data_IF_827079730891
#
_entry.id   IF_827079730891
#
_cell.length_a   1.000
_cell.length_b   1.000
_cell.length_c   1.000
_cell.angle_alpha   90.00
_cell.angle_beta   90.00
_cell.angle_gamma   90.00
#
_symmetry.space_group_name_H-M   'P 1'
#
loop_
_entity.id
_entity.type
_entity.pdbx_description
1 polymer ?
#
# COMPACT_ATOMS: atom_id res chain seq x y z
N UNK A 1 12.94 8.55 11.55
CA UNK A 1 11.48 8.41 11.75
C UNK A 1 11.95 7.77 13.82
N UNK A 2 11.47 8.38 14.32
CA UNK A 2 11.58 8.04 15.95
C UNK A 2 10.61 7.36 16.27
N UNK A 3 10.32 6.13 16.87
CA UNK A 3 9.37 5.97 17.54
C UNK A 3 10.27 5.20 19.30
N UNK A 4 10.02 5.54 20.46
CA UNK A 4 10.40 5.23 21.30
C UNK A 4 9.99 3.95 21.72
N UNK A 5 10.46 3.21 22.72
CA UNK A 5 9.92 1.70 23.17
C UNK A 5 8.65 1.51 23.36
N UNK A 6 7.84 0.47 23.24
CA UNK A 6 6.46 0.40 22.81
C UNK A 6 5.89 1.34 22.14
N UNK A 7 6.59 1.58 20.54
CA UNK A 7 5.72 2.32 19.81
C UNK A 7 6.35 1.55 18.12
N UNK A 8 5.80 2.02 17.60
CA UNK A 8 5.88 2.14 15.95
C UNK A 8 5.72 3.13 14.91
N UNK A 9 6.87 3.63 14.21
CA UNK A 9 6.13 4.15 13.14
C UNK A 9 4.62 4.19 12.40
N UNK A 10 3.95 5.24 12.13
CA UNK A 10 2.78 5.25 11.65
C UNK A 10 3.20 4.19 9.95
N UNK A 11 4.17 4.33 9.72
CA UNK A 11 4.56 4.10 8.54
C UNK A 11 4.52 2.55 8.11
N UNK A 12 4.30 1.42 9.13
CA UNK A 12 3.68 0.36 8.85
C UNK A 12 2.34 0.30 8.55
N UNK A 13 1.73 1.07 9.10
CA UNK A 13 -0.02 1.41 8.76
C UNK A 13 0.13 1.90 7.22
N UNK A 14 1.26 2.78 6.99
CA UNK A 14 0.85 3.56 5.22
C UNK A 14 1.25 2.64 4.24
N UNK A 15 2.33 1.39 4.29
CA UNK A 15 2.51 0.34 3.84
C UNK A 15 1.54 -0.28 3.69
N UNK A 16 0.61 -0.69 4.40
CA UNK A 16 -0.31 -1.59 4.76
C UNK A 16 -1.53 -1.05 3.33
N UNK A 17 -1.96 0.48 3.48
CA UNK A 17 -2.29 1.07 2.74
C UNK A 17 -1.83 1.22 1.46
N UNK A 18 -0.66 0.63 1.07
CA UNK A 18 -0.62 0.84 0.09
C UNK A 18 -0.55 -0.30 -0.84
N UNK A 19 -0.22 -1.71 0.03
CA UNK A 19 -0.03 -2.88 -0.52
C UNK A 19 -1.83 -3.03 -0.54
N UNK A 20 -2.71 -2.78 0.00
CA UNK A 20 -4.20 -2.64 -0.30
C UNK A 20 -4.79 -1.82 -1.48
N UNK A 21 -4.02 -0.61 -1.51
CA UNK A 21 -4.47 -0.43 -3.19
C UNK A 21 -3.73 -1.02 -4.28
N UNK A 22 -2.61 -1.72 -4.07
CA UNK A 22 -1.90 -2.65 -5.22
C UNK A 22 -2.67 -3.92 -5.27
N UNK A 23 -3.37 -4.49 -4.24
CA UNK A 23 -4.29 -5.64 -4.58
C UNK A 23 -5.22 -5.14 -5.26
N UNK A 24 -5.89 -4.12 -4.47
CA UNK A 24 -7.05 -3.69 -4.96
C UNK A 24 -7.06 -3.52 -6.99
N UNK A 25 -5.74 -3.27 -7.38
CA UNK A 25 -5.53 -2.52 -8.43
C UNK A 25 -5.76 -3.27 -9.90
N UNK A 26 -4.75 -4.72 -8.87
CA UNK A 26 -4.50 -6.10 -9.70
C UNK A 26 -5.61 -6.96 -9.44
N UNK A 27 -6.42 -6.63 -8.62
CA UNK A 27 -7.51 -7.90 -8.11
C UNK A 27 -8.91 -7.66 -8.61
N UNK A 28 -8.97 -6.39 -9.01
CA UNK A 28 -10.64 -6.10 -8.82
C UNK A 28 -10.64 -4.59 -9.96
N UNK A 29 -9.10 -3.37 -9.69
CA UNK A 29 -9.73 -2.37 -11.16
C UNK A 29 -9.28 -2.62 -12.57
N UNK A 30 -8.17 -3.12 -12.69
CA UNK A 30 -7.81 -3.86 -13.49
C UNK A 30 -8.64 -5.10 -14.66
N UNK A 31 -9.09 -6.11 -13.71
CA UNK A 31 -10.11 -7.07 -14.05
C UNK A 31 -11.55 -5.97 -14.71
N UNK A 32 -11.78 -5.00 -14.52
CA UNK A 32 -13.23 -3.93 -14.63
C UNK A 32 -13.01 -3.31 -15.82
N UNK A 33 -11.57 -3.37 -15.74
CA UNK A 33 -11.55 -2.28 -16.92
C UNK A 33 -11.29 -3.23 -18.06
N UNK A 34 -10.99 -4.42 -18.17
CA UNK A 34 -10.78 -5.41 -19.34
C UNK A 34 -12.31 -5.77 -19.29
N UNK A 35 -12.90 -6.23 -18.41
CA UNK A 35 -14.41 -6.59 -18.73
C UNK A 35 -15.62 -5.25 -19.61
N UNK A 36 -15.13 -4.27 -19.49
CA UNK A 36 -15.40 -2.89 -19.72
C UNK A 36 -15.14 -1.98 -20.99
N UNK A 37 -14.10 -2.03 -20.88
CA UNK A 37 -13.34 -1.81 -22.45
C UNK A 37 -14.13 -2.00 -23.64
N UNK A 38 -15.10 -1.14 -24.29
CA UNK A 38 -16.11 -1.44 -25.37
C UNK A 38 -14.98 -1.69 -27.01
N UNK A 39 -13.51 -1.47 -26.75
CA UNK A 39 -13.15 -0.99 -28.13
C UNK A 39 -12.49 -2.91 -28.59
N UNK A 40 -11.92 -3.50 -27.50
CA UNK A 40 -11.85 -4.48 -27.57
C UNK A 40 -10.25 -5.18 -28.78
N UNK A 41 -10.16 -3.88 -29.16
CA UNK A 41 -8.95 -3.69 -30.15
C UNK A 41 -7.91 -3.17 -29.82
N UNK A 42 -7.60 -2.69 -28.91
CA UNK A 42 -6.04 -2.29 -28.28
C UNK A 42 -5.65 -2.33 -26.83
N UNK A 43 -4.38 -2.66 -26.90
CA UNK A 43 -4.19 -2.66 -25.25
C UNK A 43 -4.60 -1.63 -24.62
N UNK A 44 -6.03 -1.65 -23.47
CA UNK A 44 -6.84 -1.39 -22.30
C UNK A 44 -6.76 0.07 -23.15
N UNK A 45 -8.13 0.73 -23.37
CA UNK A 45 -8.54 2.22 -23.70
C UNK A 45 -7.87 2.86 -22.43
N UNK A 46 -7.10 4.12 -22.89
CA UNK A 46 -6.13 5.01 -21.63
C UNK A 46 -6.84 5.55 -20.79
N UNK A 47 -8.42 6.17 -21.13
CA UNK A 47 -9.13 6.49 -20.39
C UNK A 47 -9.35 5.97 -19.11
N UNK A 48 -9.38 4.85 -19.34
CA UNK A 48 -10.15 3.17 -18.26
C UNK A 48 -8.88 3.12 -17.59
N UNK A 49 -7.95 2.43 -17.92
CA UNK A 49 -6.43 2.22 -17.22
C UNK A 49 -6.42 3.61 -16.46
N UNK A 50 -6.23 4.79 -16.80
CA UNK A 50 -5.63 6.03 -15.69
C UNK A 50 -6.91 6.30 -15.03
N UNK A 51 -8.33 6.20 -15.34
CA UNK A 51 -9.42 5.85 -13.95
C UNK A 51 -8.97 4.89 -12.95
N UNK A 52 -8.23 3.57 -13.55
CA UNK A 52 -8.35 2.60 -12.26
C UNK A 52 -7.12 2.73 -11.65
N UNK A 53 -5.95 3.14 -12.27
CA UNK A 53 -5.13 3.99 -11.63
C UNK A 53 -5.34 5.16 -10.74
N UNK A 54 -5.82 6.34 -11.14
CA UNK A 54 -6.63 7.00 -10.30
C UNK A 54 -7.28 6.31 -9.24
N UNK A 55 -8.10 5.59 -9.17
CA UNK A 55 -9.08 5.11 -8.17
C UNK A 55 -8.14 4.33 -7.32
N UNK A 56 -6.88 3.43 -7.58
CA UNK A 56 -5.97 2.44 -6.56
C UNK A 56 -5.53 4.28 -5.95
N UNK A 57 -5.17 5.12 -6.55
CA UNK A 57 -4.95 6.46 -5.97
C UNK A 57 -5.35 6.65 -4.69
N UNK A 58 -7.06 6.94 -4.92
CA UNK A 58 -7.93 7.30 -4.03
C UNK A 58 -8.32 6.55 -2.75
N UNK A 59 -8.45 5.18 -3.17
CA UNK A 59 -8.40 4.10 -2.43
C UNK A 59 -7.16 4.11 -1.08
N UNK A 60 -5.73 4.20 -1.63
CA UNK A 60 -4.88 4.40 -0.54
C UNK A 60 -5.07 6.03 0.01
N UNK A 61 -5.54 7.30 0.01
CA UNK A 61 -5.73 8.05 0.31
C UNK A 61 -6.56 8.02 1.28
N UNK A 62 -7.75 7.33 0.77
CA UNK A 62 -9.14 7.11 1.42
C UNK A 62 -8.46 6.64 3.05
N UNK A 63 -7.60 5.25 2.81
CA UNK A 63 -8.19 4.24 3.90
C UNK A 63 -6.72 4.99 4.67
N UNK A 64 -5.45 5.77 4.10
CA UNK A 64 -5.09 7.24 5.19
C UNK A 64 -5.75 7.82 5.47
N UNK A 65 -6.73 8.70 5.10
CA UNK A 65 -7.57 9.55 6.14
C UNK A 65 -8.24 8.78 7.13
N UNK A 66 -9.13 7.65 6.88
CA UNK A 66 -9.71 7.16 7.98
C UNK A 66 -9.00 6.66 8.87
N UNK A 67 -7.81 5.89 8.70
CA UNK A 67 -6.69 5.81 9.87
C UNK A 67 -6.63 7.10 10.64
N UNK A 68 -6.25 7.81 9.97
CA UNK A 68 -5.22 9.29 10.81
C UNK A 68 -7.09 10.25 11.37
N UNK A 69 -8.16 10.71 10.67
CA UNK A 69 -9.31 11.16 11.54
C UNK A 69 -10.10 10.18 12.27
N UNK A 70 -10.14 9.08 11.80
CA UNK A 70 -11.31 8.01 12.68
C UNK A 70 -10.46 7.82 14.00
N UNK A 71 -9.29 7.40 13.75
CA UNK A 71 -8.02 7.26 14.74
C UNK A 71 -8.39 5.70 15.20
N UNK A 72 -8.97 4.31 14.51
CA UNK A 72 -9.61 3.22 14.91
C UNK A 72 -8.88 2.87 16.10
N UNK A 73 -7.42 3.39 16.28
CA UNK A 73 -6.92 2.89 17.30
C UNK A 73 -6.25 4.47 17.73
N UNK A 74 -5.77 4.38 19.13
CA UNK A 74 -5.06 5.96 19.29
C UNK A 74 -3.61 6.06 18.55
N UNK A 75 -3.65 7.17 17.99
CA UNK A 75 -1.76 7.69 17.70
C UNK A 75 -1.39 8.36 18.34
N UNK A 76 -0.18 8.59 18.41
CA UNK A 76 1.07 9.46 18.89
C UNK A 76 1.28 10.13 18.39
N UNK A 77 1.95 11.31 18.88
CA UNK A 77 2.86 12.05 18.53
C UNK A 77 4.54 11.99 19.16
N UNK A 78 5.65 11.52 18.56
CA UNK A 78 6.79 10.76 19.61
C UNK A 78 7.91 12.33 19.09
N UNK A 79 8.65 12.80 19.96
CA UNK A 79 9.67 13.74 19.68
C UNK A 79 10.93 12.24 19.66
N UNK A 80 11.71 13.49 19.19
CA UNK A 80 13.45 12.80 18.91
C UNK A 80 13.89 12.67 20.62
N UNK A 81 13.27 13.08 21.73
CA UNK A 81 14.20 13.39 23.36
C UNK A 81 13.27 11.78 23.50
N UNK A 82 12.41 11.32 22.81
CA UNK A 82 11.11 10.06 23.39
C UNK A 82 9.69 10.50 23.74
N UNK A 83 10.11 11.85 24.52
CA UNK A 83 8.58 12.23 24.71
C UNK A 83 7.17 12.12 23.65
N UNK A 84 6.09 11.51 24.09
CA UNK A 84 4.74 10.84 23.37
C UNK A 84 3.95 11.54 24.36
N UNK A 85 2.96 11.42 23.08
CA UNK A 85 1.81 12.36 23.44
C UNK A 85 0.88 11.76 22.46
N UNK A 86 -0.35 11.31 23.32
CA UNK A 86 -1.50 11.18 21.98
C UNK A 86 -2.26 12.46 21.06
N UNK A 87 -1.90 11.74 19.82
CA UNK A 87 -2.02 12.80 18.74
C UNK A 87 -3.91 12.97 18.60
N UNK A 88 -4.47 14.56 18.68
CA UNK A 88 -5.95 14.73 17.87
C UNK A 88 -6.03 14.82 16.84
N UNK A 89 -6.42 13.68 16.10
CA UNK A 89 -7.29 14.17 14.70
C UNK A 89 -7.26 15.29 14.15
N UNK A 90 -7.46 16.59 14.57
CA UNK A 90 -7.25 17.62 14.38
C UNK A 90 -5.82 17.81 13.80
N UNK A 91 -4.98 17.44 14.10
CA UNK A 91 -3.06 17.16 13.48
C UNK A 91 -3.30 16.65 11.97
N UNK A 92 -4.57 15.74 11.76
CA UNK A 92 -4.34 15.37 9.99
C UNK A 92 -5.51 15.51 9.36
N UNK A 93 -6.11 16.91 9.54
CA UNK A 93 -7.03 17.45 8.52
C UNK A 93 -6.42 17.68 7.17
N UNK A 94 -7.31 17.86 6.33
CA UNK A 94 -6.92 17.43 4.99
C UNK A 94 -7.99 18.45 4.23
N UNK A 95 -7.42 18.41 2.96
CA UNK A 95 -8.75 19.68 2.34
C UNK A 95 -9.66 18.73 1.43
N UNK A 96 -9.15 17.47 1.44
CA UNK A 96 -10.41 16.46 0.40
C UNK A 96 -11.19 15.96 1.30
N UNK A 97 -10.86 16.00 2.86
CA UNK A 97 -11.38 15.47 3.85
C UNK A 97 -12.11 14.00 3.51
N UNK A 98 -11.44 12.93 3.03
CA UNK A 98 -11.77 11.88 2.39
C UNK A 98 -12.24 10.44 2.93
N UNK A 99 -12.01 10.63 4.12
CA UNK A 99 -12.97 9.90 5.57
C UNK A 99 -14.61 10.40 5.73
N UNK A 100 -15.06 11.42 4.61
CA UNK A 100 -16.54 11.56 4.34
C UNK A 100 -16.96 10.98 3.28
N UNK A 101 -16.19 10.39 2.54
CA UNK A 101 -16.91 9.39 1.95
C UNK A 101 -16.72 8.69 1.98
N UNK A 102 -17.84 7.26 1.53
CA UNK A 102 -17.35 6.13 1.34
C UNK A 102 -17.32 5.21 -0.42
N UNK A 103 -16.11 4.40 0.32
CA UNK A 103 -15.09 4.16 -1.06
C UNK A 103 -16.01 2.80 -2.12
N UNK A 104 -16.58 2.88 -2.78
CA UNK A 104 -17.11 1.74 -3.42
C UNK A 104 -16.16 1.13 -4.65
N UNK A 105 -16.57 0.15 -5.61
CA UNK A 105 -16.15 -0.19 -6.76
C UNK A 105 -17.44 -0.96 -8.19
N UNK A 106 -17.31 -0.20 -9.00
CA UNK A 106 -16.67 0.63 -9.30
C UNK A 106 -17.01 2.45 -8.58
N UNK A 107 -16.39 2.84 -8.78
CA UNK A 107 -16.99 4.37 -8.10
C UNK A 107 -18.17 5.10 -8.21
N UNK A 108 -19.08 5.05 -7.35
CA UNK A 108 -20.14 5.22 -7.53
C UNK A 108 -20.81 6.81 -7.14
N UNK A 109 -19.76 7.24 -5.87
CA UNK A 109 -19.59 8.38 -4.87
C UNK A 109 -19.02 9.58 -5.49
N UNK A 110 -20.48 10.70 -5.84
CA UNK A 110 -20.20 11.61 -7.08
C UNK A 110 -18.57 11.92 -6.42
N UNK A 111 -18.75 12.79 -5.08
CA UNK A 111 -17.11 13.20 -4.59
C UNK A 111 -15.85 12.66 -4.95
N UNK A 112 -16.02 11.41 -4.56
CA UNK A 112 -14.75 10.39 -5.68
C UNK A 112 -14.51 10.45 -6.77
N UNK A 113 -15.93 10.31 -7.22
CA UNK A 113 -15.96 10.06 -9.26
C UNK A 113 -14.97 11.66 -9.64
N UNK A 114 -15.67 12.89 -8.98
CA UNK A 114 -14.65 14.05 -8.80
C UNK A 114 -13.73 13.99 -9.14
N UNK A 115 -12.88 13.91 -7.99
CA UNK A 115 -11.72 13.89 -7.54
C UNK A 115 -10.93 12.76 -8.49
N UNK A 116 -11.50 11.96 -8.94
CA UNK A 116 -10.60 10.90 -9.79
C UNK A 116 -10.51 11.48 -11.25
N UNK A 117 -11.58 12.32 -11.37
CA UNK A 117 -11.73 12.83 -13.21
C UNK A 117 -10.65 14.18 -12.88
N UNK A 118 -10.77 14.70 -11.81
CA UNK A 118 -10.18 16.46 -12.03
C UNK A 118 -8.63 16.47 -11.61
N UNK A 119 -7.92 15.29 -10.96
CA UNK A 119 -6.54 15.19 -10.52
C UNK A 119 -5.73 14.06 -10.99
N UNK A 120 -4.98 14.36 -11.89
CA UNK A 120 -3.65 13.48 -12.23
C UNK A 120 -3.02 12.21 -10.88
N UNK A 121 -3.14 11.38 -11.54
CA UNK A 121 -2.54 10.25 -10.45
C UNK A 121 -1.47 10.56 -9.73
N UNK A 122 -0.51 11.86 -10.03
CA UNK A 122 0.35 12.18 -9.84
C UNK A 122 0.21 13.29 -8.27
N UNK A 123 -0.49 13.92 -8.64
CA UNK A 123 -0.99 15.10 -8.09
C UNK A 123 -2.20 14.18 -7.03
N UNK A 124 -2.72 13.41 -6.74
CA UNK A 124 -3.47 12.27 -5.96
C UNK A 124 -2.21 11.53 -4.58
N UNK A 125 -1.33 10.83 -5.93
CA UNK A 125 0.19 10.55 -4.98
C UNK A 125 1.10 11.25 -4.38
N UNK A 126 1.13 12.40 -4.54
CA UNK A 126 2.44 13.60 -4.49
C UNK A 126 2.03 13.51 -3.03
N UNK A 127 0.90 13.34 -2.48
CA UNK A 127 0.35 14.14 -0.50
C UNK A 127 0.46 15.28 -0.67
N UNK A 128 1.76 16.36 -1.01
CA UNK A 128 2.09 17.35 -0.52
C UNK A 128 0.75 18.46 -0.74
N UNK A 129 -0.30 18.09 -0.84
CA UNK A 129 -1.62 18.89 -0.86
C UNK A 129 -2.50 17.88 -0.12
N UNK A 130 -2.34 17.22 0.58
CA UNK A 130 -3.69 16.10 0.81
C UNK A 130 -4.09 16.82 2.30
N UNK A 131 -2.71 16.79 3.49
CA UNK A 131 -2.53 16.92 4.85
C UNK A 131 -2.02 18.40 4.91
N UNK A 132 -2.65 19.17 5.89
CA UNK A 132 -2.07 20.80 5.99
C UNK A 132 -0.80 20.63 7.40
N UNK A 133 -0.40 20.02 7.40
CA UNK A 133 0.92 19.86 8.87
C UNK A 133 1.27 18.05 9.39
N UNK A 134 0.90 17.32 8.32
CA UNK A 134 1.37 15.56 8.04
C UNK A 134 1.87 15.48 6.81
N UNK A 135 3.36 15.23 6.69
CA UNK A 135 3.86 14.65 6.32
C UNK A 135 3.72 13.21 5.95
N UNK A 136 3.00 12.32 4.69
CA UNK A 136 2.68 11.00 4.79
C UNK A 136 4.14 10.03 3.90
N UNK A 137 5.12 10.68 3.66
CA UNK A 137 6.00 10.56 2.80
C UNK A 137 7.06 9.86 3.98
N UNK A 138 6.88 10.79 5.12
CA UNK A 138 8.30 10.63 6.52
C UNK A 138 7.22 10.34 7.48
N UNK A 139 6.21 10.15 7.56
CA UNK A 139 5.24 10.07 8.73
C UNK A 139 5.17 10.72 9.96
N UNK A 140 5.67 12.29 9.57
CA UNK A 140 5.99 12.83 10.38
C UNK A 140 5.77 14.16 10.37
N UNK A 141 4.88 14.87 11.65
CA UNK A 141 4.29 16.49 11.49
C UNK A 141 5.80 17.66 10.79
N UNK A 142 4.44 18.28 10.02
CA UNK A 142 5.40 19.00 9.02
C UNK A 142 4.95 20.65 9.13
N UNK A 143 5.51 21.69 9.68
CA UNK A 143 4.49 22.56 9.49
C UNK A 143 5.25 23.27 8.06
N UNK A 144 3.95 23.43 7.68
CA UNK A 144 4.46 24.30 6.04
C UNK A 144 4.71 25.66 6.68
N UNK A 145 5.51 26.39 5.61
CA UNK A 145 6.12 27.89 5.14
C UNK A 145 4.99 28.67 5.00
N UNK A 146 5.21 30.10 5.65
CA UNK A 146 4.08 30.78 5.41
C UNK A 146 3.35 31.16 3.57
N UNK A 147 4.45 31.05 2.93
CA UNK A 147 4.00 31.28 1.38
C UNK A 147 3.06 29.95 1.33
N UNK A 148 3.45 28.43 1.67
CA UNK A 148 2.89 27.20 1.31
C UNK A 148 1.48 27.77 2.10
N UNK A 149 1.41 28.06 3.41
CA UNK A 149 0.07 28.28 4.12
C UNK A 149 -0.68 29.13 3.00
N UNK A 150 -0.30 30.39 2.31
CA UNK A 150 -1.32 30.97 1.52
C UNK A 150 -1.55 31.00 -0.04
N UNK A 151 -1.32 29.36 -0.37
CA UNK A 151 -1.69 28.40 -1.53
C UNK A 151 -2.88 27.28 -0.85
N UNK A 152 -3.19 27.65 0.52
CA UNK A 152 -4.53 26.84 0.98
C UNK A 152 -5.56 27.16 0.80
N UNK A 153 -6.54 26.43 0.26
CA UNK A 153 -8.05 27.07 0.24
C UNK A 153 -8.39 27.94 1.56
N UNK A 154 -8.29 27.89 2.30
CA UNK A 154 -8.53 28.60 3.73
C UNK A 154 -7.36 28.80 4.66
N UNK A 155 -6.61 29.55 4.20
CA UNK A 155 -5.38 29.89 4.27
C UNK A 155 -5.20 30.02 6.14
N UNK A 156 -6.34 30.87 6.65
CA UNK A 156 -6.40 31.36 7.87
C UNK A 156 -6.51 30.46 9.12
N UNK A 157 -7.69 29.36 8.81
CA UNK A 157 -7.54 27.95 9.43
C UNK A 157 -6.23 27.07 9.75
N UNK A 158 -5.43 27.37 8.33
CA UNK A 158 -4.16 26.41 8.42
C UNK A 158 -3.09 27.13 8.75
N UNK A 159 -3.20 28.70 9.01
CA UNK A 159 -2.53 29.45 9.74
C UNK A 159 -2.66 29.50 11.51
N UNK A 160 -3.93 28.71 11.96
CA UNK A 160 -3.78 29.00 13.17
C UNK A 160 -3.62 27.30 13.73
N UNK A 161 -3.80 26.48 12.86
CA UNK A 161 -3.34 24.90 13.25
C UNK A 161 -1.96 24.98 13.23
N UNK A 162 -1.10 25.52 12.42
CA UNK A 162 0.36 25.65 11.72
C UNK A 162 0.69 26.04 13.37
N UNK A 163 0.18 27.31 14.23
CA UNK A 163 0.73 27.96 15.11
C UNK A 163 0.81 26.67 16.65
N UNK A 164 -0.32 26.12 16.28
CA UNK A 164 -0.61 24.99 17.49
C UNK A 164 0.59 24.30 17.15
N UNK A 165 0.75 23.26 15.77
CA UNK A 165 1.66 22.56 15.58
C UNK A 165 3.10 22.56 15.53
N UNK A 166 3.23 24.12 15.68
CA UNK A 166 4.86 24.46 15.66
C UNK A 166 5.91 23.42 17.18
N UNK A 167 5.71 23.33 17.74
CA UNK A 167 6.11 22.65 18.68
C UNK A 167 6.34 21.20 18.47
N UNK A 168 5.67 20.36 17.78
CA UNK A 168 5.85 19.35 16.98
C UNK A 168 5.95 19.04 15.90
N UNK A 169 7.02 20.52 15.35
CA UNK A 169 7.21 19.78 13.24
C UNK A 169 8.53 19.08 13.98
N UNK A 170 8.82 18.14 12.84
CA UNK A 170 9.49 16.85 12.84
C UNK A 170 8.97 15.82 13.63
N UNK A 171 8.53 15.76 14.75
CA UNK A 171 7.96 14.49 15.50
C UNK A 171 7.33 14.18 14.52
N UNK A 172 7.31 12.65 15.33
CA UNK A 172 6.80 11.03 14.48
C UNK A 172 5.37 11.04 14.54
N UNK A 173 4.36 10.30 14.03
CA UNK A 173 3.73 9.41 14.29
C UNK A 173 3.59 8.24 14.22
N UNK A 174 2.87 7.81 15.58
CA UNK A 174 3.55 6.26 16.10
C UNK A 174 2.14 5.69 16.64
N UNK A 175 2.00 4.53 16.60
CA UNK A 175 1.20 3.45 16.58
C UNK A 175 1.87 2.61 18.25
N UNK A 176 0.74 2.14 18.88
CA UNK A 176 0.92 1.48 19.74
C UNK A 176 1.46 -0.22 19.12
N UNK A 177 2.95 -0.62 20.00
CA UNK A 177 3.31 -1.84 19.24
C UNK A 177 1.97 -2.53 19.05
N UNK A 178 1.19 -2.68 20.09
CA UNK A 178 0.04 -3.74 20.79
C UNK A 178 -1.11 -3.66 19.66
N UNK A 179 -1.21 -2.52 19.10
CA UNK A 179 -2.44 -1.97 17.94
C UNK A 179 -1.78 -2.36 16.92
N UNK A 180 -0.50 -2.53 16.64
CA UNK A 180 -0.03 -3.14 15.43
C UNK A 180 -0.97 -4.02 14.46
N UNK A 181 -0.84 -5.42 14.93
CA UNK A 181 -2.02 -6.19 14.50
C UNK A 181 -3.05 -5.25 13.88
N UNK A 182 -3.81 -5.09 15.13
CA UNK A 182 -5.45 -4.27 15.12
C UNK A 182 -5.93 -3.54 13.71
N UNK A 183 -4.70 -2.44 13.68
CA UNK A 183 -4.39 -1.54 12.29
C UNK A 183 -4.77 -2.65 11.12
N UNK A 184 -3.60 -3.30 11.04
CA UNK A 184 -3.36 -4.28 9.85
C UNK A 184 -5.28 -5.11 9.43
N UNK A 185 -5.54 -5.35 10.53
CA UNK A 185 -7.15 -6.26 10.64
C UNK A 185 -8.60 -5.09 10.45
N UNK A 186 -8.09 -3.83 10.56
CA UNK A 186 -9.36 -3.04 10.38
C UNK A 186 -9.65 -2.45 9.32
N UNK A 187 -7.97 -2.05 8.67
CA UNK A 187 -7.82 -1.60 7.24
C UNK A 187 -7.71 -2.55 6.12
N UNK A 188 -7.81 -3.75 6.19
CA UNK A 188 -8.44 -4.91 5.34
C UNK A 188 -9.98 -4.92 5.76
N UNK A 189 -10.75 -4.72 6.49
CA UNK A 189 -11.71 -4.96 6.71
C UNK A 189 -12.88 -3.72 5.73
N UNK A 190 -11.95 -2.59 6.28
CA UNK A 190 -12.90 -1.30 5.73
C UNK A 190 -13.24 -0.93 4.05
N UNK A 191 -12.76 -2.41 3.54
CA UNK A 191 -12.78 -2.45 2.39
C UNK A 191 -13.21 -3.56 1.45
N UNK A 192 -13.85 -4.26 1.70
CA UNK A 192 -13.80 -5.58 0.65
C UNK A 192 -14.45 -5.89 -0.96
N UNK A 193 -13.76 -6.47 -1.82
CA UNK A 193 -14.53 -7.15 -3.16
C UNK A 193 -14.70 -8.69 -3.20
N UNK A 194 -15.42 -8.73 -3.96
CA UNK A 194 -15.78 -10.34 -4.28
C UNK A 194 -15.13 -10.99 -4.51
N UNK A 195 -13.91 -10.51 -4.62
CA UNK A 195 -12.51 -11.89 -4.78
C UNK A 195 -11.73 -11.67 -3.67
N UNK A 196 -11.74 -10.37 -2.62
CA UNK A 196 -10.72 -10.99 -1.44
C UNK A 196 -10.58 -12.23 -1.23
N UNK A 197 -9.14 -13.18 -1.48
CA UNK A 197 -8.85 -13.66 -0.75
C UNK A 197 -8.47 -13.75 0.07
N UNK A 198 -9.00 -14.11 1.53
CA UNK A 198 -8.91 -14.18 2.93
C UNK A 198 -7.05 -14.40 2.57
N UNK A 199 -6.33 -13.32 3.23
CA UNK A 199 -5.07 -13.55 3.58
C UNK A 199 -4.68 -15.02 4.73
N UNK A 200 -4.72 -16.04 4.07
CA UNK A 200 -4.21 -17.07 4.80
C UNK A 200 -3.19 -16.18 5.35
N UNK A 201 -3.14 -16.47 6.73
CA UNK A 201 -1.70 -15.62 7.72
C UNK A 201 -0.87 -16.59 7.31
N UNK A 202 0.11 -16.38 6.62
CA UNK A 202 1.59 -17.41 6.57
C UNK A 202 2.80 -15.88 6.77
N UNK A 203 3.44 -16.92 7.94
CA UNK A 203 4.31 -16.45 8.87
C UNK A 203 5.34 -15.59 7.50
N UNK A 204 6.16 -14.59 7.81
CA UNK A 204 7.05 -14.05 7.30
C UNK A 204 7.95 -14.76 6.44
N UNK A 205 8.00 -14.57 5.76
CA UNK A 205 9.49 -15.01 4.18
C UNK A 205 9.27 -16.16 3.38
N UNK A 206 8.68 -15.58 2.50
CA UNK A 206 8.61 -16.15 0.85
C UNK A 206 8.56 -17.51 0.81
N UNK A 207 7.77 -18.86 1.01
CA UNK A 207 8.16 -20.08 1.15
C UNK A 207 7.55 -20.39 -0.74
N UNK A 208 6.45 -19.56 -0.76
CA UNK A 208 5.15 -19.74 -1.91
C UNK A 208 5.80 -19.65 -3.33
N UNK A 209 7.00 -18.43 -3.51
CA UNK A 209 8.06 -18.44 -4.65
C UNK A 209 8.75 -19.33 -5.12
N UNK A 210 8.99 -20.10 -3.88
CA UNK A 210 10.11 -21.50 -3.80
C UNK A 210 9.79 -22.54 -4.41
N UNK A 211 8.02 -22.83 -3.88
CA UNK A 211 7.28 -23.55 -3.98
C UNK A 211 6.94 -23.39 -5.54
N UNK A 212 6.36 -22.41 -6.01
CA UNK A 212 6.02 -22.24 -7.47
C UNK A 212 7.17 -22.05 -8.39
N UNK A 213 8.25 -21.73 -7.94
CA UNK A 213 9.55 -22.33 -8.70
C UNK A 213 10.28 -23.59 -8.94
N UNK A 214 10.17 -24.30 -8.14
CA UNK A 214 10.52 -25.71 -7.97
C UNK A 214 9.02 -26.26 -8.97
N UNK A 215 7.55 -25.88 -8.38
CA UNK A 215 7.26 -26.75 -9.69
C UNK A 215 7.01 -26.69 -11.46
N UNK A 216 7.17 -25.35 -11.44
CA UNK A 216 7.61 -25.28 -13.30
C UNK A 216 9.09 -25.63 -13.37
N UNK A 217 9.92 -26.03 -12.32
CA UNK A 217 10.97 -26.03 -12.73
C UNK A 217 10.97 -27.82 -12.81
N UNK A 218 10.31 -28.73 -12.19
CA UNK A 218 9.81 -29.81 -12.17
C UNK A 218 9.18 -30.43 -13.26
N UNK A 219 8.39 -29.73 -13.45
CA UNK A 219 6.95 -29.57 -14.93
C UNK A 219 8.13 -29.67 -16.25
N UNK A 220 9.01 -28.62 -16.28
CA UNK A 220 9.93 -28.34 -17.58
C UNK A 220 10.79 -29.44 -17.27
N UNK A 221 11.43 -29.86 -16.02
CA UNK A 221 12.59 -31.17 -16.57
C UNK A 221 12.38 -32.18 -15.53
N UNK A 222 11.46 -33.13 -15.73
CA UNK A 222 10.96 -33.93 -15.08
C UNK A 222 12.14 -35.18 -14.74
N UNK A 223 12.96 -35.01 -15.90
CA UNK A 223 14.34 -35.99 -15.31
C UNK A 223 15.12 -35.24 -15.33
N UNK A 224 15.09 -34.33 -14.44
CA UNK A 224 16.06 -33.06 -14.69
C UNK A 224 17.09 -32.63 -15.51
N UNK A 225 17.05 -31.33 -15.43
CA UNK A 225 17.66 -30.45 -16.76
C UNK A 225 19.22 -30.97 -17.40
N UNK A 226 20.36 -31.72 -16.16
CA UNK A 226 21.32 -32.38 -16.94
C UNK A 226 20.43 -33.44 -17.43
N UNK A 227 20.16 -34.25 -17.71
CA UNK A 227 19.28 -35.20 -18.88
C UNK A 227 19.85 -34.78 -20.14
N UNK A 228 19.08 -33.15 -20.46
CA UNK A 228 18.51 -32.41 -21.57
C UNK A 228 20.78 -31.54 -21.75
N UNK A 229 21.81 -31.75 -20.88
CA UNK A 229 22.85 -30.79 -20.99
C UNK A 229 22.91 -29.25 -20.81
N UNK A 230 21.24 -29.14 -20.12
CA UNK A 230 20.94 -27.75 -19.85
C UNK A 230 21.73 -27.26 -18.69
N UNK A 231 22.43 -25.93 -18.62
CA UNK A 231 22.97 -25.45 -18.02
C UNK A 231 21.60 -24.47 -16.77
N UNK A 232 22.03 -24.48 -15.48
CA UNK A 232 21.56 -23.44 -14.57
C UNK A 232 21.04 -22.38 -14.98
N UNK A 233 21.77 -21.28 -15.90
CA UNK A 233 21.92 -19.94 -16.36
C UNK A 233 20.56 -20.11 -17.52
N UNK A 234 20.39 -21.19 -18.21
CA UNK A 234 19.25 -21.58 -19.40
C UNK A 234 17.80 -22.25 -18.65
N UNK A 235 17.73 -22.89 -17.21
CA UNK A 235 16.81 -22.94 -16.46
C UNK A 235 16.30 -21.93 -15.85
N UNK A 236 16.92 -20.91 -15.73
CA UNK A 236 16.47 -20.10 -14.51
C UNK A 236 15.77 -19.07 -16.03
N UNK A 237 16.59 -18.64 -17.28
CA UNK A 237 15.58 -17.85 -18.02
C UNK A 237 14.36 -18.54 -17.82
N UNK A 238 14.16 -20.25 -18.17
CA UNK A 238 13.45 -20.76 -18.75
C UNK A 238 11.90 -20.80 -17.88
N UNK A 239 12.41 -20.68 -16.50
CA UNK A 239 11.79 -21.08 -15.08
C UNK A 239 11.25 -19.74 -14.95
N UNK A 240 12.13 -18.72 -15.55
CA UNK A 240 11.22 -16.91 -14.94
C UNK A 240 10.06 -17.00 -16.50
N UNK A 241 10.76 -17.31 -17.80
CA UNK A 241 9.71 -17.26 -18.40
C UNK A 241 8.34 -17.60 -18.14
N UNK A 242 8.32 -19.07 -17.49
CA UNK A 242 7.00 -19.55 -17.77
C UNK A 242 6.38 -19.28 -16.60
N UNK A 243 6.81 -18.76 -15.07
CA UNK A 243 6.42 -17.73 -14.36
C UNK A 243 5.96 -16.15 -14.43
N UNK A 244 6.52 -16.05 -15.60
CA UNK A 244 6.16 -14.40 -15.88
C UNK A 244 7.09 -13.34 -15.06
N UNK A 245 7.75 -14.12 -14.19
CA UNK A 245 8.61 -13.40 -12.82
C UNK A 245 10.06 -13.35 -13.00
N UNK A 246 11.02 -12.70 -12.76
CA UNK A 246 12.57 -12.49 -12.31
C UNK A 246 12.56 -13.42 -11.10
N UNK A 247 12.93 -15.09 -11.46
CA UNK A 247 13.68 -15.94 -10.13
C UNK A 247 14.96 -16.55 -10.60
N UNK A 248 15.55 -16.08 -9.19
CA UNK A 248 17.51 -16.34 -9.06
C UNK A 248 17.37 -18.17 -8.81
N UNK A 249 18.27 -18.51 -9.64
CA UNK A 249 19.09 -19.86 -9.32
C UNK A 249 18.66 -20.70 -7.75
N UNK A 250 18.99 -19.54 -6.62
CA UNK A 250 19.12 -19.61 -5.69
C UNK A 250 17.76 -20.19 -5.14
N UNK A 251 16.67 -19.67 -6.14
CA UNK A 251 15.14 -19.61 -5.23
C UNK A 251 14.82 -20.95 -5.89
N UNK A 252 15.00 -20.98 -6.97
CA UNK A 252 14.68 -22.72 -7.70
C UNK A 252 15.32 -23.51 -6.95
N UNK A 253 16.43 -23.87 -6.43
CA UNK A 253 17.72 -24.59 -5.84
C UNK A 253 16.85 -24.72 -4.30
N UNK A 254 16.51 -23.63 -3.55
CA UNK A 254 15.83 -23.93 -2.25
C UNK A 254 14.58 -24.06 -2.32
N UNK A 255 13.60 -24.06 -3.64
CA UNK A 255 12.30 -24.63 -3.64
C UNK A 255 12.27 -26.49 -3.73
N UNK A 256 13.18 -26.61 -4.57
CA UNK A 256 13.99 -28.67 -4.71
C UNK A 256 14.06 -28.62 -3.65
N UNK A 257 14.81 -28.40 -2.70
CA UNK A 257 15.65 -28.71 -1.27
C UNK A 257 14.39 -28.75 -0.22
N UNK A 258 13.92 -27.96 -0.49
CA UNK A 258 12.57 -27.95 0.79
C UNK A 258 11.63 -29.04 0.17
N UNK A 259 11.39 -29.55 -0.86
CA UNK A 259 10.40 -31.13 -1.53
C UNK A 259 11.69 -32.09 -0.85
N UNK A 260 12.70 -32.35 -1.21
CA UNK A 260 13.43 -33.32 -0.65
C UNK A 260 13.50 -33.54 0.80
N UNK A 261 13.44 -32.90 1.28
CA UNK A 261 13.87 -32.32 2.77
C UNK A 261 12.45 -32.97 3.39
N UNK A 262 10.96 -31.99 2.89
CA UNK A 262 10.07 -32.18 3.36
C UNK A 262 9.51 -33.80 3.39
N UNK A 263 9.80 -34.80 2.41
CA UNK A 263 9.69 -36.23 1.96
C UNK A 263 10.87 -36.97 3.07
N UNK A 264 11.26 -36.39 3.76
CA UNK A 264 11.72 -37.17 5.10
C UNK A 264 11.36 -37.32 6.19
N UNK A 265 10.20 -36.51 6.48
CA UNK A 265 9.34 -36.85 7.99
C UNK A 265 7.85 -36.93 7.67
N UNK A 266 7.31 -38.09 6.46
CA UNK A 266 5.78 -38.27 5.95
C UNK A 266 6.31 -39.56 5.57
#
# INVERSE_FOLDING_TARGET
MYAPEGFSPINYALQWCQERGDRFFRECALPWVAENDPTGKDMFDRDFLEFALRSRMLLIEWLVSNLLQRQPVPLYLSAPSGTTMQASPTFFLSQEMLHWFEFEWPLTDAGLVNIAKKKTAEEILSGKSTYYIFDIQTGCIVVPSETEIQSFPDADAVRKLSRTAAPFDGWSVCIRNEDVDRIQKILSSMFSWPHEVEEITAPIGRPRKQEEAADVYTALFPNGHGALGITWATVEQMVSKALRQSVSIYTIKRGLKMRTDGKSNA
#
